data_IF_081141364614
#
_entry.id   IF_081141364614
#
_cell.length_a   1.000
_cell.length_b   1.000
_cell.length_c   1.000
_cell.angle_alpha   90.00
_cell.angle_beta   90.00
_cell.angle_gamma   90.00
#
_symmetry.space_group_name_H-M   'P 1'
#
loop_
_entity.id
_entity.type
_entity.pdbx_description
1 polymer ?
#
# COMPACT_ATOMS: atom_id res chain seq x y z
N UNK A 1 8.24 -18.41 15.61
CA UNK A 1 8.59 -17.21 14.29
C UNK A 1 9.87 -17.13 13.86
N UNK A 2 10.62 -17.45 12.40
CA UNK A 2 11.73 -17.54 12.02
C UNK A 2 12.07 -16.00 11.84
N UNK A 3 13.45 -15.59 11.98
CA UNK A 3 13.96 -14.08 11.88
C UNK A 3 14.68 -14.56 10.22
N UNK A 4 14.57 -13.51 9.72
CA UNK A 4 14.74 -13.95 8.06
C UNK A 4 15.58 -12.85 7.00
N UNK A 5 16.74 -12.49 6.88
CA UNK A 5 17.42 -11.16 6.08
C UNK A 5 16.70 -10.56 4.75
N UNK A 6 16.31 -9.70 4.67
CA UNK A 6 15.47 -9.53 3.68
C UNK A 6 16.04 -10.13 2.54
N UNK A 7 17.47 -10.07 1.95
CA UNK A 7 17.25 -10.48 0.81
C UNK A 7 17.53 -11.65 0.48
N UNK A 8 17.41 -12.63 1.49
CA UNK A 8 16.55 -14.28 1.34
C UNK A 8 15.08 -14.19 1.49
N UNK A 9 13.94 -13.23 2.10
CA UNK A 9 12.96 -13.27 1.49
C UNK A 9 12.84 -12.20 -0.05
N UNK A 10 13.49 -11.96 -0.24
CA UNK A 10 13.03 -11.32 -1.75
C UNK A 10 13.44 -12.20 -3.08
N UNK A 11 14.81 -13.44 -2.80
CA UNK A 11 15.02 -14.21 -3.57
C UNK A 11 13.90 -15.14 -3.26
N UNK A 12 13.27 -16.10 -2.35
CA UNK A 12 12.13 -16.75 -1.63
C UNK A 12 10.67 -16.45 -2.43
N UNK A 13 10.35 -15.06 -2.75
CA UNK A 13 9.57 -14.50 -3.16
C UNK A 13 9.35 -14.56 -4.84
N UNK A 14 11.02 -13.95 -5.38
CA UNK A 14 10.82 -13.54 -6.25
C UNK A 14 10.68 -15.39 -6.79
N UNK A 15 11.69 -16.58 -6.51
CA UNK A 15 11.25 -17.70 -7.04
C UNK A 15 9.94 -17.91 -7.23
N UNK A 16 9.26 -18.32 -6.43
CA UNK A 16 8.17 -18.81 -6.12
C UNK A 16 6.96 -18.26 -7.04
N UNK A 17 7.42 -16.71 -7.36
CA UNK A 17 6.26 -16.18 -8.55
C UNK A 17 6.68 -16.51 -9.73
N UNK A 18 8.03 -16.37 -9.61
CA UNK A 18 8.78 -17.24 -10.88
C UNK A 18 7.81 -19.01 -11.38
N UNK A 19 8.00 -19.22 -10.46
CA UNK A 19 7.56 -20.59 -10.49
C UNK A 19 5.75 -20.91 -10.78
N UNK A 20 5.48 -19.65 -10.38
CA UNK A 20 4.27 -19.57 -10.84
C UNK A 20 3.45 -19.10 -12.14
N UNK A 21 4.64 -18.73 -12.78
CA UNK A 21 4.78 -17.79 -14.19
C UNK A 21 5.53 -16.41 -14.70
N UNK A 22 5.37 -15.96 -13.24
CA UNK A 22 5.88 -14.21 -13.46
C UNK A 22 6.46 -14.43 -14.30
N UNK A 23 7.01 -12.75 -15.16
CA UNK A 23 8.47 -12.89 -15.77
C UNK A 23 9.22 -12.43 -14.52
N UNK A 24 10.63 -12.46 -14.70
CA UNK A 24 11.75 -12.00 -13.96
C UNK A 24 11.88 -10.47 -13.35
N UNK A 25 11.08 -9.81 -14.46
CA UNK A 25 10.74 -8.38 -13.96
C UNK A 25 9.76 -7.98 -13.15
N UNK A 26 8.54 -8.87 -13.29
CA UNK A 26 7.27 -8.92 -12.31
C UNK A 26 7.72 -9.41 -11.20
N UNK A 27 8.35 -10.96 -10.92
CA UNK A 27 8.74 -11.63 -10.27
C UNK A 27 9.56 -10.43 -8.61
N UNK A 28 10.28 -9.80 -9.76
CA UNK A 28 11.51 -9.27 -8.72
C UNK A 28 10.62 -7.75 -8.56
N UNK A 29 9.90 -6.85 -8.68
CA UNK A 29 8.52 -5.92 -8.48
C UNK A 29 7.73 -6.08 -7.50
N UNK A 30 7.58 -7.76 -7.56
CA UNK A 30 6.17 -7.85 -6.34
C UNK A 30 7.08 -8.15 -5.45
N UNK A 31 8.13 -8.68 -5.60
CA UNK A 31 8.95 -9.46 -4.25
C UNK A 31 9.66 -8.38 -3.42
N UNK A 32 10.34 -7.47 -4.01
CA UNK A 32 11.14 -6.83 -3.45
C UNK A 32 10.09 -5.16 -3.07
N UNK A 33 8.74 -5.19 -3.38
CA UNK A 33 7.98 -4.55 -3.06
C UNK A 33 7.50 -5.17 -1.14
N UNK A 34 6.88 -6.47 -1.57
CA UNK A 34 6.42 -7.12 -0.65
C UNK A 34 7.19 -7.19 0.61
N UNK A 35 9.10 -7.08 0.55
CA UNK A 35 9.32 -6.93 1.25
C UNK A 35 10.24 -5.71 2.20
N UNK A 36 9.96 -4.61 1.01
CA UNK A 36 10.15 -3.05 1.19
C UNK A 36 8.88 -2.97 2.14
N UNK A 37 7.51 -3.56 2.26
CA UNK A 37 6.47 -3.26 3.01
C UNK A 37 6.87 -3.88 4.73
N UNK A 38 7.57 -4.98 4.38
CA UNK A 38 7.70 -5.72 5.53
C UNK A 38 8.72 -4.83 7.00
N UNK A 39 9.97 -4.13 5.91
CA UNK A 39 11.23 -3.51 6.29
C UNK A 39 11.03 -2.15 6.87
N UNK A 40 9.55 -1.88 6.58
CA UNK A 40 8.70 -0.40 6.83
C UNK A 40 8.37 -0.61 8.20
N UNK A 41 7.60 -2.27 8.32
CA UNK A 41 6.34 -2.30 9.29
C UNK A 41 5.05 -2.36 9.31
N UNK A 42 4.76 -2.62 7.81
CA UNK A 42 3.69 -2.45 7.22
C UNK A 42 3.37 -4.45 6.37
N UNK A 43 3.26 -5.46 7.43
CA UNK A 43 3.43 -6.74 7.85
C UNK A 43 2.08 -7.24 6.79
N UNK A 44 1.46 -6.64 6.96
CA UNK A 44 -0.44 -6.76 5.83
C UNK A 44 -0.13 -6.88 4.24
N UNK A 45 1.03 -6.22 3.95
CA UNK A 45 1.39 -5.73 2.84
C UNK A 45 2.36 -6.47 2.11
N UNK A 46 3.52 -7.26 3.42
CA UNK A 46 4.46 -7.68 2.97
C UNK A 46 4.67 -9.12 2.47
N UNK A 47 5.44 -10.27 2.94
CA UNK A 47 5.78 -11.48 1.92
C UNK A 47 4.31 -12.12 2.22
N UNK A 48 3.57 -11.99 3.47
CA UNK A 48 2.17 -12.67 3.47
C UNK A 48 1.25 -12.50 2.31
N UNK A 49 1.84 -11.88 1.29
CA UNK A 49 0.76 -11.79 0.43
C UNK A 49 1.13 -12.98 -0.75
N UNK A 50 2.20 -12.64 -1.15
CA UNK A 50 2.73 -13.59 -1.77
C UNK A 50 2.12 -15.21 -2.47
N UNK A 51 1.71 -15.96 -1.35
CA UNK A 51 0.94 -17.28 -1.70
C UNK A 51 -0.57 -16.58 -2.16
N UNK A 52 -0.98 -15.93 -1.68
CA UNK A 52 -2.25 -15.30 -2.52
C UNK A 52 -2.40 -14.53 -3.48
N UNK A 53 -1.07 -13.63 -4.49
CA UNK A 53 -0.52 -13.80 -5.41
C UNK A 53 -0.84 -14.73 -6.29
N UNK A 54 -0.15 -15.76 -6.17
CA UNK A 54 -0.04 -17.39 -6.71
C UNK A 54 -1.26 -17.83 -6.92
N UNK A 55 -2.17 -18.04 -5.64
CA UNK A 55 -3.58 -17.96 -5.80
C UNK A 55 -4.55 -17.72 -7.06
N UNK A 56 -4.32 -16.39 -7.08
CA UNK A 56 -5.08 -15.19 -7.92
C UNK A 56 -4.48 -15.99 -9.32
N UNK A 57 -3.04 -15.91 -9.27
CA UNK A 57 -2.65 -16.52 -10.73
C UNK A 57 -2.93 -17.84 -11.34
N UNK A 58 -2.99 -18.49 -10.74
CA UNK A 58 -3.99 -19.77 -10.72
C UNK A 58 -5.04 -19.60 -11.34
N UNK A 59 -6.04 -19.12 -10.70
CA UNK A 59 -7.46 -18.72 -10.55
C UNK A 59 -7.38 -17.76 -11.67
N UNK A 60 -6.74 -17.24 -12.52
CA UNK A 60 -6.37 -16.14 -13.68
C UNK A 60 -7.17 -14.92 -13.29
N UNK A 61 -7.05 -14.64 -12.36
CA UNK A 61 -7.38 -13.09 -11.87
C UNK A 61 -6.03 -12.29 -11.88
N UNK A 62 -4.49 -12.72 -11.72
CA UNK A 62 -3.43 -12.03 -12.10
C UNK A 62 -3.44 -12.84 -13.37
N UNK A 63 -2.66 -12.31 -14.19
CA UNK A 63 -2.09 -12.48 -15.36
C UNK A 63 -0.50 -11.96 -16.14
N UNK A 64 0.56 -13.08 -15.57
CA UNK A 64 1.72 -13.12 -15.72
C UNK A 64 2.34 -12.30 -17.53
N UNK A 65 2.52 -11.15 -17.48
CA UNK A 65 3.48 -10.84 -19.07
C UNK A 65 2.24 -10.03 -19.58
N UNK A 66 0.93 -9.59 -18.80
CA UNK A 66 0.46 -8.83 -19.09
C UNK A 66 0.46 -7.69 -19.99
N UNK A 67 0.14 -7.14 -21.00
CA UNK A 67 0.68 -6.11 -21.42
C UNK A 67 0.50 -4.36 -20.86
N UNK A 68 1.49 -3.68 -20.40
CA UNK A 68 1.04 -2.06 -19.99
C UNK A 68 1.04 -1.38 -21.44
N UNK A 69 -0.67 -1.27 -21.53
CA UNK A 69 -1.64 0.00 -22.45
C UNK A 69 -1.87 0.55 -21.87
N UNK A 70 -1.30 2.03 -22.89
CA UNK A 70 -1.34 3.18 -22.57
C UNK A 70 -2.91 3.44 -23.88
N UNK A 71 -4.00 3.81 -23.16
CA UNK A 71 -5.04 3.72 -23.65
C UNK A 71 -5.80 5.01 -24.08
N UNK A 72 -5.17 6.25 -23.51
CA UNK A 72 -5.16 7.45 -23.70
C UNK A 72 -4.01 8.06 -23.14
N UNK A 73 -3.92 9.37 -23.57
CA UNK A 73 -2.61 10.45 -23.25
C UNK A 73 -2.60 11.38 -23.80
N UNK A 74 -2.00 12.59 -23.24
CA UNK A 74 -1.84 13.82 -23.14
C UNK A 74 -0.01 14.53 -22.89
N UNK A 75 0.26 15.58 -23.13
CA UNK A 75 1.74 15.81 -22.54
C UNK A 75 1.37 15.92 -21.29
N UNK A 76 0.13 15.69 -20.58
CA UNK A 76 0.10 16.04 -18.73
C UNK A 76 -0.62 14.39 -18.49
N UNK A 77 -1.27 14.14 -18.94
CA UNK A 77 -1.85 12.50 -18.59
C UNK A 77 -2.21 11.58 -19.11
N UNK A 78 -1.98 10.78 -18.17
CA UNK A 78 -2.33 9.06 -19.22
C UNK A 78 -3.44 8.30 -18.51
N UNK A 79 -3.97 7.49 -19.53
CA UNK A 79 -5.18 6.63 -18.91
C UNK A 79 -4.32 5.47 -19.26
N UNK A 80 -3.72 4.27 -18.32
CA UNK A 80 -3.04 3.10 -18.33
C UNK A 80 -4.20 2.02 -18.11
N UNK A 81 -4.52 0.95 -19.08
CA UNK A 81 -4.64 -0.37 -18.93
C UNK A 81 -3.73 -1.62 -18.55
N UNK A 82 -3.55 -1.80 -17.28
CA UNK A 82 -2.98 -2.82 -16.79
C UNK A 82 -3.27 -4.18 -17.10
N UNK A 83 -4.18 -4.57 -18.03
CA UNK A 83 -4.54 -5.58 -18.52
C UNK A 83 -4.70 -6.63 -17.68
N UNK A 84 -4.84 -6.83 -15.82
CA UNK A 84 -5.00 -7.69 -14.97
C UNK A 84 -3.32 -7.67 -14.48
N UNK A 85 -2.57 -7.83 -15.07
CA UNK A 85 -1.19 -7.59 -14.65
C UNK A 85 -0.72 -7.04 -12.95
N UNK A 86 0.16 -7.46 -12.45
CA UNK A 86 0.82 -7.59 -11.32
C UNK A 86 0.86 -5.50 -10.92
N UNK A 87 -0.07 -5.19 -9.81
CA UNK A 87 -0.21 -3.79 -9.65
C UNK A 87 0.56 -3.35 -9.30
N UNK A 88 1.89 -4.43 -8.41
CA UNK A 88 3.64 -3.84 -8.23
C UNK A 88 4.11 -2.98 -9.62
N UNK A 89 3.96 -4.54 -10.28
CA UNK A 89 4.91 -3.23 -11.74
C UNK A 89 3.89 -2.52 -12.37
N UNK A 90 2.96 -2.97 -12.15
CA UNK A 90 1.84 -1.88 -13.54
C UNK A 90 2.21 -0.20 -13.13
N UNK A 91 2.51 -0.02 -11.54
CA UNK A 91 2.48 1.06 -10.77
C UNK A 91 3.68 1.92 -11.17
N UNK A 92 4.32 0.88 -10.99
CA UNK A 92 5.72 1.59 -10.86
C UNK A 92 5.93 2.13 -12.61
N UNK A 93 5.99 1.46 -13.30
CA UNK A 93 6.01 2.12 -14.54
C UNK A 93 4.84 3.06 -15.02
N UNK A 94 3.79 2.95 -14.69
CA UNK A 94 3.41 4.05 -14.45
C UNK A 94 3.25 5.60 -13.36
N UNK A 95 4.12 5.16 -12.67
CA UNK A 95 4.55 6.18 -12.03
C UNK A 95 6.01 6.85 -12.75
N UNK A 96 6.73 6.25 -12.86
CA UNK A 96 7.67 6.50 -14.02
C UNK A 96 7.73 7.43 -14.97
N UNK A 97 6.68 6.69 -15.96
CA UNK A 97 5.79 7.56 -17.01
C UNK A 97 5.17 8.72 -16.79
N UNK A 98 4.71 9.33 -15.25
CA UNK A 98 4.10 10.37 -15.14
C UNK A 98 5.61 11.37 -14.87
N UNK A 99 6.45 10.90 -14.02
CA UNK A 99 7.72 11.59 -13.63
C UNK A 99 8.30 12.14 -14.73
N UNK A 100 8.29 10.88 -15.76
CA UNK A 100 9.57 11.65 -17.70
C UNK A 100 7.98 13.02 -17.78
N UNK A 101 6.51 12.62 -17.97
CA UNK A 101 5.96 13.83 -18.70
C UNK A 101 5.94 15.15 -17.64
N UNK A 102 6.24 14.95 -16.09
CA UNK A 102 6.08 16.10 -14.85
C UNK A 102 7.75 16.70 -15.43
N UNK A 103 8.96 15.96 -15.94
CA UNK A 103 10.04 16.92 -16.35
C UNK A 103 9.71 18.01 -16.94
N UNK A 104 9.03 17.71 -17.99
CA UNK A 104 8.61 18.88 -19.08
C UNK A 104 7.19 19.76 -19.23
N UNK A 105 6.59 19.14 -18.68
CA UNK A 105 5.30 19.71 -18.24
C UNK A 105 4.82 20.50 -16.61
N UNK A 106 6.25 20.18 -16.18
CA UNK A 106 5.93 20.28 -14.78
C UNK A 106 4.78 19.79 -13.49
N UNK A 107 3.63 19.24 -14.44
CA UNK A 107 3.11 18.89 -13.50
C UNK A 107 1.99 17.67 -14.43
N UNK A 108 2.10 16.35 -13.96
CA UNK A 108 1.61 15.38 -14.84
C UNK A 108 0.79 14.58 -13.51
N UNK A 109 -0.29 13.30 -14.18
CA UNK A 109 -1.04 12.60 -13.91
C UNK A 109 -1.37 11.33 -14.48
N UNK A 110 -1.70 10.51 -14.32
CA UNK A 110 -2.26 9.32 -14.47
C UNK A 110 -3.67 8.56 -13.53
N UNK A 111 -3.97 7.51 -14.62
CA UNK A 111 -4.97 6.78 -14.07
C UNK A 111 -4.66 5.08 -14.33
N UNK A 112 -4.80 4.27 -13.55
CA UNK A 112 -4.29 3.21 -13.70
C UNK A 112 -5.89 2.26 -13.05
N UNK A 113 -5.70 1.13 -14.08
CA UNK A 113 -7.54 0.39 -13.89
C UNK A 113 -7.11 -1.34 -14.66
N UNK A 114 -8.10 -2.10 -14.15
CA UNK A 114 -7.80 -3.09 -14.81
C UNK A 114 -6.37 -4.11 -14.17
N UNK A 115 -5.92 -3.92 -12.77
CA UNK A 115 -4.67 -4.48 -12.14
C UNK A 115 -4.93 -5.17 -11.12
N UNK A 116 -3.95 -6.23 -10.01
CA UNK A 116 -4.06 -6.57 -9.32
C UNK A 116 -3.34 -5.72 -8.10
N UNK A 117 -3.53 -6.17 -6.52
CA UNK A 117 -3.15 -5.38 -5.45
C UNK A 117 -1.53 -4.86 -5.52
N UNK A 118 -1.88 -3.73 -5.44
CA UNK A 118 -0.90 -2.46 -5.44
C UNK A 118 0.32 -2.53 -4.45
N UNK A 119 0.11 -3.23 -3.73
CA UNK A 119 1.01 -3.39 -2.20
C UNK A 119 0.92 -1.85 -1.58
N UNK A 120 2.08 -1.71 -0.88
CA UNK A 120 2.41 -0.37 0.05
C UNK A 120 2.26 0.72 -0.89
N UNK A 121 1.45 1.89 -0.80
CA UNK A 121 1.59 2.53 -1.39
C UNK A 121 2.48 3.98 -1.93
N UNK A 122 3.05 3.81 -0.40
CA UNK A 122 4.20 5.16 -0.63
C UNK A 122 5.75 4.55 -1.23
N UNK A 123 5.42 3.47 -2.27
CA UNK A 123 6.48 3.20 -2.83
C UNK A 123 6.35 3.71 -4.12
N UNK A 124 5.49 4.42 -4.83
CA UNK A 124 4.85 4.93 -5.93
C UNK A 124 5.61 6.54 -5.88
N UNK A 125 4.70 7.18 -4.80
CA UNK A 125 5.31 8.55 -4.78
C UNK A 125 6.79 8.92 -3.91
N UNK A 126 7.69 8.06 -3.54
CA UNK A 126 9.05 8.22 -3.03
C UNK A 126 9.27 8.09 -4.42
N UNK A 127 9.25 6.84 -5.65
CA UNK A 127 10.13 7.20 -6.64
C UNK A 127 9.99 8.85 -7.29
N UNK A 128 8.65 9.66 -6.97
CA UNK A 128 8.74 10.91 -7.74
C UNK A 128 9.52 11.89 -6.58
N UNK A 129 9.54 11.74 -5.39
CA UNK A 129 10.49 12.58 -4.36
C UNK A 129 11.98 12.30 -4.48
N UNK A 130 12.09 10.77 -4.83
CA UNK A 130 14.18 10.93 -5.22
C UNK A 130 14.29 11.25 -6.72
N UNK A 131 13.31 11.61 -7.36
CA UNK A 131 13.58 12.31 -8.76
C UNK A 131 13.57 14.07 -8.20
N UNK A 132 13.28 14.06 -7.17
CA UNK A 132 13.14 15.78 -6.86
C UNK A 132 11.93 16.44 -7.19
N UNK A 133 10.75 16.00 -7.50
CA UNK A 133 9.58 16.20 -7.34
C UNK A 133 8.53 15.54 -6.54
N UNK A 134 7.55 16.29 -6.19
CA UNK A 134 6.19 15.92 -4.67
C UNK A 134 5.47 14.30 -5.42
N UNK A 135 5.39 13.98 -5.00
CA UNK A 135 4.40 12.51 -5.92
C UNK A 135 2.98 12.41 -4.91
N UNK A 136 2.24 12.27 -5.62
CA UNK A 136 1.18 11.88 -4.57
C UNK A 136 0.42 10.32 -5.55
N UNK A 137 -0.23 9.37 -4.94
CA UNK A 137 -0.66 8.43 -5.42
C UNK A 137 -2.21 7.71 -3.99
N UNK A 138 -3.23 7.34 -4.60
CA UNK A 138 -4.06 7.14 -4.14
C UNK A 138 -4.96 5.72 -4.76
N UNK A 139 -5.05 4.46 -3.82
CA UNK A 139 -5.71 3.43 -4.62
C UNK A 139 -7.05 3.66 -3.94
N UNK A 140 -8.32 2.58 -4.48
CA UNK A 140 -9.26 2.20 -4.01
C UNK A 140 -9.01 0.83 -4.20
N UNK A 141 -9.92 -0.25 -3.16
CA UNK A 141 -10.30 -1.75 -3.58
C UNK A 141 -11.04 -2.33 -4.75
N UNK A 142 -10.88 -0.87 -5.67
CA UNK A 142 -11.52 -1.53 -6.66
C UNK A 142 -13.22 -1.87 -6.13
N UNK A 143 -13.79 -2.54 -7.02
CA UNK A 143 -15.03 -3.50 -7.01
C UNK A 143 -15.40 -4.65 -5.96
N UNK A 144 -13.80 -4.64 -5.38
CA UNK A 144 -13.71 -5.74 -3.77
C UNK A 144 -14.70 -5.90 -3.00
N UNK A 145 -14.89 -6.49 -2.18
CA UNK A 145 -15.60 -6.43 -0.71
C UNK A 145 -14.77 -5.61 -0.28
N UNK A 146 -16.39 -4.86 0.59
CA UNK A 146 -15.75 -3.27 0.82
C UNK A 146 -16.23 -3.50 2.69
N UNK A 147 -14.84 -2.65 3.49
CA UNK A 147 -14.24 -3.26 4.81
C UNK A 147 -14.90 -1.78 5.76
N UNK A 148 -15.10 -0.63 5.23
CA UNK A 148 -15.40 0.79 5.97
C UNK A 148 -16.80 1.30 5.94
N UNK A 149 -17.36 1.48 6.99
CA UNK A 149 -18.63 2.38 6.91
C UNK A 149 -18.33 3.33 6.37
N UNK A 150 -19.60 3.96 5.99
CA UNK A 150 -19.27 5.37 5.78
C UNK A 150 -19.53 6.48 7.10
N UNK A 151 -19.42 7.52 7.39
CA UNK A 151 -20.15 7.90 8.37
C UNK A 151 -21.47 8.31 9.00
N UNK A 152 -21.83 7.59 10.33
CA UNK A 152 -23.24 7.47 10.05
C UNK A 152 -24.04 6.49 9.58
N UNK A 153 -22.81 5.34 8.69
CA UNK A 153 -23.58 4.19 7.96
C UNK A 153 -23.13 2.95 8.86
N UNK A 154 -23.87 1.75 9.09
CA UNK A 154 -23.61 0.99 9.38
C UNK A 154 -23.37 -0.26 9.25
N UNK A 155 -23.28 -0.21 7.38
CA UNK A 155 -22.48 -1.51 6.40
C UNK A 155 -21.33 -0.69 5.69
N UNK A 156 -20.66 -1.82 5.29
CA UNK A 156 -19.05 -1.27 4.63
C UNK A 156 -19.93 -0.70 3.40
N UNK A 157 -19.31 0.19 2.80
CA UNK A 157 -19.13 0.66 1.59
C UNK A 157 -18.14 1.14 0.65
N UNK A 158 -17.04 1.73 1.57
CA UNK A 158 -15.66 2.15 0.90
C UNK A 158 -14.91 0.89 1.26
N UNK A 159 -13.57 0.89 0.32
CA UNK A 159 -12.27 0.32 1.13
C UNK A 159 -11.31 1.10 2.51
N UNK A 160 -10.65 0.69 2.68
CA UNK A 160 -9.69 1.50 3.14
C UNK A 160 -8.81 2.68 2.58
N UNK A 161 -8.72 2.26 1.08
CA UNK A 161 -9.07 3.80 0.41
C UNK A 161 -7.67 4.53 0.84
N UNK A 162 -6.47 3.95 0.63
CA UNK A 162 -5.20 5.07 0.80
C UNK A 162 -4.52 6.03 0.03
N UNK A 163 -4.01 6.94 0.92
CA UNK A 163 -3.47 8.38 0.68
C UNK A 163 -2.42 8.06 0.73
N UNK A 164 -1.22 8.58 -0.16
CA UNK A 164 0.66 8.76 -0.10
C UNK A 164 0.65 10.04 -0.60
N UNK A 165 1.94 10.63 0.05
CA UNK A 165 1.98 11.76 -0.63
C UNK A 165 3.47 11.44 -0.33
N UNK A 166 4.49 11.75 -0.65
CA UNK A 166 5.86 12.50 -0.98
C UNK A 166 6.58 13.17 -1.52
N UNK A 167 7.82 13.91 -0.58
CA UNK A 167 8.34 14.96 -0.80
C UNK A 167 10.06 15.12 -0.85
N UNK A 168 10.19 15.46 -1.89
CA UNK A 168 12.33 15.43 -1.80
C UNK A 168 12.01 16.49 -0.29
N UNK A 169 13.29 15.71 0.08
CA UNK A 169 14.28 16.20 1.90
C UNK A 169 16.03 16.34 1.31
N UNK A 170 16.25 16.81 2.54
CA UNK A 170 17.83 16.39 2.60
C UNK A 170 17.92 15.92 4.11
N UNK A 171 16.63 14.87 3.80
CA UNK A 171 16.66 14.25 5.53
C UNK A 171 17.28 12.98 4.98
N UNK A 172 17.58 12.29 6.17
CA UNK A 172 18.27 10.51 6.17
C UNK A 172 17.00 9.94 5.92
N UNK A 173 15.68 10.03 6.57
CA UNK A 173 14.79 9.36 6.76
C UNK A 173 13.44 10.22 5.79
N UNK A 174 13.52 9.54 4.61
CA UNK A 174 12.72 10.09 3.81
C UNK A 174 10.92 10.60 4.61
N UNK A 175 11.02 12.28 3.52
CA UNK A 175 9.40 12.34 4.09
C UNK A 175 8.21 12.13 3.42
N UNK A 176 7.47 11.47 4.21
CA UNK A 176 6.49 10.95 3.13
C UNK A 176 5.36 10.37 4.56
N UNK A 177 4.13 10.85 3.73
CA UNK A 177 2.67 10.16 4.77
C UNK A 177 2.28 8.98 3.72
N UNK A 178 1.97 7.98 4.37
CA UNK A 178 1.31 6.51 3.66
C UNK A 178 0.07 6.16 4.87
N UNK A 179 -1.08 6.51 4.54
CA UNK A 179 -2.23 6.44 5.31
C UNK A 179 -3.50 5.85 4.70
N UNK A 180 -4.26 4.32 5.32
CA UNK A 180 -5.50 4.21 5.16
C UNK A 180 -6.37 5.31 5.17
N UNK A 181 -7.21 5.59 5.02
CA UNK A 181 -8.60 6.74 5.55
C UNK A 181 -9.59 5.95 6.42
N UNK A 182 -9.69 4.59 6.77
CA UNK A 182 -10.08 4.11 8.11
C UNK A 182 -9.31 4.21 9.28
N UNK A 183 -10.27 3.87 10.09
CA UNK A 183 -9.94 3.73 11.79
C UNK A 183 -8.34 3.44 11.98
N UNK A 184 -8.23 2.15 11.54
CA UNK A 184 -7.44 0.97 11.82
C UNK A 184 -7.40 0.16 10.17
N UNK A 185 -6.49 -0.73 10.10
CA UNK A 185 -6.11 -1.50 9.09
C UNK A 185 -6.73 -2.93 9.36
N UNK A 186 -7.25 -3.69 8.53
CA UNK A 186 -8.15 -4.80 9.35
C UNK A 186 -7.22 -5.93 9.67
N UNK A 187 -6.06 -5.69 9.50
CA UNK A 187 -4.65 -7.01 9.53
C UNK A 187 -4.60 -6.76 11.19
N UNK A 188 -4.60 -5.32 11.69
CA UNK A 188 -5.01 -5.46 12.71
C UNK A 188 -5.89 -5.85 13.95
N UNK A 189 -6.90 -5.94 13.04
CA UNK A 189 -8.28 -6.31 13.70
C UNK A 189 -8.02 -8.10 13.47
N UNK A 190 -7.81 -8.12 12.71
CA UNK A 190 -7.27 -9.99 12.34
C UNK A 190 -6.25 -10.52 13.43
N UNK A 191 -4.90 -9.46 13.51
CA UNK A 191 -4.10 -10.25 14.53
C UNK A 191 -5.09 -10.17 16.06
N UNK A 192 -5.45 -9.29 16.73
CA UNK A 192 -6.42 -9.04 17.84
C UNK A 192 -7.38 -10.15 18.11
N UNK A 193 -7.93 -10.70 16.89
CA UNK A 193 -8.39 -12.06 16.64
C UNK A 193 -7.53 -13.19 16.82
N UNK A 194 -6.79 -13.29 16.53
CA UNK A 194 -5.71 -14.31 16.96
C UNK A 194 -5.22 -14.62 18.47
N UNK A 195 -4.85 -13.09 18.69
CA UNK A 195 -4.31 -13.00 20.23
C UNK A 195 -5.48 -13.25 21.01
N UNK A 196 -6.58 -12.83 20.82
CA UNK A 196 -8.08 -13.40 21.74
C UNK A 196 -7.93 -11.96 22.69
N UNK A 197 -7.38 -10.51 21.98
CA UNK A 197 -6.89 -9.35 22.91
C UNK A 197 -8.60 -8.52 22.25
N UNK A 198 -9.08 -7.76 23.38
CA UNK A 198 -9.59 -6.52 22.93
C UNK A 198 -9.39 -5.37 21.97
N UNK A 199 -9.62 -4.76 20.90
CA UNK A 199 -9.55 -3.62 20.36
C UNK A 199 -10.14 -2.41 20.87
N UNK A 200 -9.27 -1.32 20.59
CA UNK A 200 -9.67 -0.05 21.36
C UNK A 200 -11.23 0.71 20.42
N UNK A 201 -11.61 1.06 21.55
CA UNK A 201 -13.32 2.04 20.74
C UNK A 201 -12.62 2.76 19.69
N UNK A 202 -14.04 2.70 18.80
CA UNK A 202 -13.78 3.64 17.51
C UNK A 202 -12.54 3.17 16.30
N UNK A 203 -12.45 1.46 16.84
CA UNK A 203 -11.77 1.30 15.40
C UNK A 203 -12.89 0.03 14.53
N UNK A 204 -14.37 -0.42 15.27
CA UNK A 204 -15.11 -1.13 13.95
C UNK A 204 -16.33 -1.01 15.09
N UNK A 205 -17.67 -1.29 14.25
CA UNK A 205 -19.08 -1.55 14.50
C UNK A 205 -19.21 -2.74 14.29
N UNK A 206 -20.35 -3.64 15.19
CA UNK A 206 -20.58 -4.38 15.01
C UNK A 206 -21.96 -4.63 13.93
N UNK A 207 -22.85 -5.40 13.93
CA UNK A 207 -23.96 -6.04 12.74
C UNK A 207 -24.89 -4.32 12.64
N UNK A 208 -25.08 -4.05 14.19
CA UNK A 208 -26.23 -3.47 14.34
C UNK A 208 -25.48 -2.07 13.84
N UNK A 209 -24.24 -1.66 14.22
CA UNK A 209 -23.82 -0.50 13.93
C UNK A 209 -23.53 0.48 15.63
N UNK A 210 -23.00 -0.32 16.31
CA UNK A 210 -22.99 0.24 17.54
C UNK A 210 -21.11 -0.42 17.66
N UNK A 211 -20.60 0.71 18.15
CA UNK A 211 -19.11 0.58 18.49
C UNK A 211 -18.94 -0.85 19.26
N UNK A 212 -17.74 -1.65 18.50
CA UNK A 212 -17.56 -2.54 19.66
C UNK A 212 -15.85 -2.70 20.06
N UNK A 213 -15.70 -3.65 21.03
CA UNK A 213 -13.87 -3.38 21.65
C UNK A 213 -13.95 -5.03 21.31
N UNK A 214 -14.84 -6.13 20.59
CA UNK A 214 -14.57 -7.45 20.64
C UNK A 214 -14.15 -7.14 18.88
N UNK A 215 -13.11 -7.64 18.40
CA UNK A 215 -12.68 -8.09 17.25
C UNK A 215 -12.85 -8.86 16.03
N UNK A 216 -14.01 -9.48 17.21
CA UNK A 216 -14.65 -10.86 16.33
C UNK A 216 -15.97 -10.23 15.80
N UNK A 217 -16.87 -8.70 15.83
CA UNK A 217 -17.44 -8.57 15.88
C UNK A 217 -17.76 -8.03 14.44
N UNK A 218 -16.39 -7.76 14.03
CA UNK A 218 -16.01 -7.13 12.57
C UNK A 218 -16.07 -8.52 11.31
N UNK A 219 -15.66 -10.07 11.82
CA UNK A 219 -16.30 -10.98 10.90
C UNK A 219 -17.88 -11.59 10.81
N UNK A 220 -18.65 -10.87 11.60
CA UNK A 220 -20.38 -11.14 12.12
C UNK A 220 -21.26 -9.70 11.57
N UNK A 221 -20.14 -9.62 10.74
CA UNK A 221 -21.09 -8.24 9.70
C UNK A 221 -21.15 -7.15 10.58
N UNK A 222 -20.04 -6.68 10.67
CA UNK A 222 -19.45 -5.48 11.51
C UNK A 222 -18.47 -4.96 10.14
N UNK A 223 -17.98 -3.94 10.61
CA UNK A 223 -17.03 -3.05 10.07
C UNK A 223 -16.17 -2.02 10.26
N UNK A 224 -15.55 -1.60 9.57
CA UNK A 224 -14.36 -0.85 10.46
C UNK A 224 -15.13 0.41 10.20
N UNK A 225 -14.31 1.54 10.69
CA UNK A 225 -14.88 2.67 11.48
C UNK A 225 -13.79 4.00 10.57
N UNK A 226 -14.27 4.96 9.39
CA UNK A 226 -13.48 6.08 8.76
C UNK A 226 -12.76 6.75 9.82
N UNK A 227 -11.57 7.20 9.13
CA UNK A 227 -10.22 7.87 10.28
C UNK A 227 -11.16 9.39 10.84
N UNK A 228 -10.60 9.48 12.27
CA UNK A 228 -11.25 10.77 13.06
C UNK A 228 -12.27 10.37 13.74
N UNK A 229 -12.23 9.76 14.85
CA UNK A 229 -13.24 9.03 15.87
C UNK A 229 -14.61 10.04 15.58
N UNK A 230 -15.07 10.42 16.80
CA UNK A 230 -16.58 11.64 16.57
C UNK A 230 -16.05 12.05 15.65
N UNK A 231 -14.99 12.97 14.84
CA UNK A 231 -14.74 13.68 13.44
C UNK A 231 -14.49 13.00 12.57
N UNK A 232 -15.13 11.54 12.47
CA UNK A 232 -14.96 10.40 11.30
C UNK A 232 -15.98 11.03 9.95
N UNK A 233 -16.53 12.00 9.69
CA UNK A 233 -16.78 12.48 8.65
C UNK A 233 -15.66 13.38 7.63
N UNK A 234 -14.42 13.40 8.28
CA UNK A 234 -13.50 14.26 7.55
C UNK A 234 -12.61 12.86 6.92
N UNK A 235 -12.07 11.64 7.72
CA UNK A 235 -11.77 10.16 6.92
C UNK A 235 -13.13 9.57 5.87
N UNK A 236 -14.13 9.68 6.56
CA UNK A 236 -15.28 8.93 5.30
C UNK A 236 -15.65 9.95 3.79
N UNK A 237 -15.21 11.10 4.29
CA UNK A 237 -15.32 12.97 3.24
C UNK A 237 -13.77 12.18 1.80
N UNK A 238 -12.73 11.69 2.84
CA UNK A 238 -11.72 11.30 2.34
C UNK A 238 -11.55 10.05 1.61
N UNK A 239 -12.09 8.99 2.37
CA UNK A 239 -11.90 7.82 1.37
C UNK A 239 -13.12 8.14 0.27
N UNK A 240 -14.44 8.95 0.36
CA UNK A 240 -15.10 8.86 -0.96
C UNK A 240 -14.20 9.77 -2.24
N UNK A 241 -13.64 10.88 -1.74
CA UNK A 241 -12.48 11.31 -2.49
C UNK A 241 -11.84 10.02 -3.46
N UNK A 242 -10.75 9.31 -2.65
CA UNK A 242 -10.36 8.55 -3.48
C UNK A 242 -11.00 7.58 -4.15
N UNK A 243 -12.79 7.09 -3.72
CA UNK A 243 -12.93 6.23 -4.45
C UNK A 243 -13.56 6.97 -5.80
N UNK A 244 -13.95 8.45 -5.79
CA UNK A 244 -13.93 9.37 -7.14
C UNK A 244 -12.79 9.13 -8.00
N UNK A 245 -11.95 9.60 -7.46
CA UNK A 245 -10.27 9.13 -8.17
C UNK A 245 -9.79 8.52 -8.85
N UNK A 246 -9.95 6.88 -8.13
CA UNK A 246 -9.54 5.29 -8.15
C UNK A 246 -10.87 4.54 -8.94
N UNK A 247 -11.91 4.76 -8.43
CA UNK A 247 -13.39 4.15 -9.31
C UNK A 247 -14.00 5.31 -9.99
N UNK A 248 -13.95 6.39 -10.07
CA UNK A 248 -14.83 6.84 -10.69
C UNK A 248 -14.51 7.32 -11.76
N UNK A 249 -13.14 7.88 -12.09
CA UNK A 249 -12.28 8.53 -12.70
C UNK A 249 -11.62 7.73 -13.83
N UNK A 250 -11.34 6.23 -13.45
CA UNK A 250 -10.62 5.13 -14.15
C UNK A 250 -12.03 4.76 -14.84
N UNK A 251 -13.19 4.76 -14.75
CA UNK A 251 -13.87 3.86 -15.62
C UNK A 251 -14.32 2.58 -14.53
N UNK A 252 -13.51 2.36 -13.64
CA UNK A 252 -14.15 1.13 -12.84
C UNK A 252 -15.84 0.86 -12.19
N UNK A 253 -15.94 1.87 -12.18
CA UNK A 253 -17.23 2.81 -10.90
C UNK A 253 -17.24 2.43 -9.69
N UNK A 254 -18.21 1.78 -8.73
CA UNK A 254 -17.71 1.71 -7.57
C UNK A 254 -19.12 0.53 -7.22
N UNK A 255 -18.83 -0.12 -5.51
CA UNK A 255 -19.90 -1.08 -4.89
C UNK A 255 -18.78 -2.44 -5.13
N UNK A 256 -19.33 -3.51 -5.65
CA UNK A 256 -18.69 -4.63 -5.28
C UNK A 256 -18.96 -5.62 -6.56
N UNK A 257 -17.48 -6.02 -6.91
CA UNK A 257 -17.65 -6.99 -8.30
C UNK A 257 -17.81 -8.25 -8.10
N UNK A 258 -19.35 -8.77 -8.97
CA UNK A 258 -19.84 -10.19 -8.47
C UNK A 258 -18.58 -11.39 -8.62
N UNK A 259 -17.84 -11.41 -9.28
CA UNK A 259 -16.78 -12.15 -9.69
C UNK A 259 -15.54 -12.61 -8.79
N UNK A 260 -15.87 -11.26 -8.11
CA UNK A 260 -14.39 -11.48 -6.69
C UNK A 260 -12.92 -11.35 -6.99
N UNK A 261 -12.99 -10.65 -8.64
CA UNK A 261 -11.42 -10.66 -9.06
C UNK A 261 -11.37 -8.92 -8.91
N UNK A 262 -10.07 -9.05 -7.94
CA UNK A 262 -9.33 -7.85 -7.03
C UNK A 262 -8.63 -6.89 -8.21
N UNK A 263 -9.20 -5.94 -8.71
CA UNK A 263 -9.05 -4.70 -8.90
C UNK A 263 -8.40 -3.42 -8.33
N UNK A 264 -7.43 -2.69 -8.51
CA UNK A 264 -7.29 -1.60 -7.75
C UNK A 264 -6.98 -1.01 -8.85
N UNK A 265 -8.04 0.49 -8.84
CA UNK A 265 -8.26 1.55 -9.21
C UNK A 265 -7.00 2.77 -8.46
N UNK A 266 -5.75 3.06 -9.61
CA UNK A 266 -5.28 4.13 -8.97
C UNK A 266 -5.50 5.36 -9.93
N UNK A 267 -5.03 6.69 -9.18
CA UNK A 267 -4.71 7.60 -9.50
C UNK A 267 -3.32 8.12 -8.89
N UNK A 268 -2.39 8.67 -9.40
CA UNK A 268 -1.18 9.24 -9.35
C UNK A 268 -1.14 10.22 -9.99
N UNK A 269 -0.44 11.38 -9.11
CA UNK A 269 0.41 12.36 -9.74
C UNK A 269 1.79 13.23 -9.48
N UNK A 270 2.59 13.93 -10.00
CA UNK A 270 3.82 14.22 -9.97
C UNK A 270 3.75 15.96 -10.31
N UNK A 271 4.38 16.56 -9.33
CA UNK A 271 4.45 18.02 -9.16
C UNK A 271 5.92 17.97 -9.48
N UNK A 272 6.67 18.87 -10.14
CA UNK A 272 7.67 19.46 -10.08
C UNK A 272 8.56 20.50 -9.56
N UNK A 273 8.95 20.24 -8.70
CA UNK A 273 8.96 21.47 -7.50
C UNK A 273 9.72 22.56 -8.44
N UNK A 274 11.62 22.55 -9.02
CA UNK A 274 11.56 23.25 -9.66
C UNK A 274 10.75 24.36 -10.55
N UNK A 275 9.30 24.12 -10.86
CA UNK A 275 8.21 24.86 -11.45
C UNK A 275 8.17 25.88 -10.52
N UNK A 276 7.96 25.59 -9.54
CA UNK A 276 7.29 26.44 -8.09
C UNK A 276 8.61 27.26 -7.41
N UNK A 277 9.83 26.80 -7.47
CA UNK A 277 10.87 27.36 -6.34
C UNK A 277 12.31 26.07 -6.79
N UNK A 278 13.24 26.90 -6.61
CA UNK A 278 14.62 26.25 -6.24
C UNK A 278 14.35 24.64 -5.42
N UNK A 279 15.11 23.42 -6.05
CA UNK A 279 14.82 22.44 -5.44
C UNK A 279 15.71 22.34 -4.28
N UNK A 280 16.78 23.05 -4.44
CA UNK A 280 17.51 22.55 -3.00
C UNK A 280 16.95 23.47 -2.15
N UNK A 281 16.55 24.79 -1.96
CA UNK A 281 16.35 25.29 -1.59
C UNK A 281 15.27 24.84 -0.88
N UNK A 282 13.88 24.10 -1.56
CA UNK A 282 12.89 23.51 -0.94
C UNK A 282 13.45 21.97 -0.20
N UNK A 283 14.24 21.65 -0.49
CA UNK A 283 14.51 20.12 0.25
C UNK A 283 15.14 20.90 1.95
N UNK A 284 16.00 21.89 1.91
CA UNK A 284 16.65 22.16 2.45
C UNK A 284 15.57 22.73 3.94
N UNK A 285 14.91 23.33 3.68
CA UNK A 285 13.40 23.72 3.93
C UNK A 285 12.55 22.44 4.51
N UNK A 286 12.08 21.58 4.01
CA UNK A 286 11.47 20.42 4.37
C UNK A 286 12.56 19.53 5.53
N UNK A 287 13.80 19.65 5.68
CA UNK A 287 14.50 19.29 6.62
C UNK A 287 14.09 20.25 7.76
N UNK A 288 14.11 21.71 7.53
CA UNK A 288 14.19 22.86 8.75
C UNK A 288 12.88 22.50 9.20
N UNK A 289 11.54 22.11 8.54
CA UNK A 289 10.13 22.05 9.27
C UNK A 289 10.00 20.49 10.04
N UNK A 290 11.15 19.59 9.56
CA UNK A 290 10.90 18.11 10.22
C UNK A 290 11.76 18.28 11.59
N UNK A 291 12.78 19.19 11.38
CA UNK A 291 13.41 19.64 12.73
C UNK A 291 12.56 20.63 13.89
N UNK A 292 11.94 21.23 13.31
CA UNK A 292 10.64 22.40 13.58
C UNK A 292 9.79 21.63 14.60
N UNK A 293 9.22 20.76 13.67
CA UNK A 293 8.45 19.57 14.28
C UNK A 293 8.76 18.65 15.53
N UNK A 294 10.07 17.71 15.54
CA UNK A 294 10.96 17.56 16.46
C UNK A 294 10.80 18.20 17.72
N UNK A 295 10.99 19.34 17.49
CA UNK A 295 11.35 20.58 18.84
C UNK A 295 10.50 20.66 19.87
N UNK A 296 9.06 19.99 19.50
CA UNK A 296 8.26 19.94 20.08
C UNK A 296 8.27 19.18 21.59
N UNK A 297 8.51 19.35 22.78
CA UNK A 297 8.60 18.52 23.85
C UNK A 297 7.19 17.31 24.01
N UNK A 298 7.87 16.00 24.17
CA UNK A 298 7.11 15.22 23.87
C UNK A 298 6.03 14.90 24.82
N UNK A 299 4.65 14.71 24.63
CA UNK A 299 3.56 14.55 26.01
C UNK A 299 3.94 13.52 26.68
N UNK A 300 3.10 13.36 27.81
CA UNK A 300 3.14 12.70 28.94
C UNK A 300 3.19 10.91 28.16
N UNK A 301 4.15 9.96 28.10
CA UNK A 301 4.08 8.51 27.68
C UNK A 301 4.23 8.48 26.40
N UNK A 302 4.58 9.30 25.50
CA UNK A 302 4.67 9.71 23.79
C UNK A 302 6.77 9.18 24.01
N UNK A 303 6.97 8.54 22.97
CA UNK A 303 8.31 7.80 22.89
C UNK A 303 8.79 9.10 22.15
N UNK A 304 8.44 10.09 22.18
CA UNK A 304 9.00 11.25 20.65
C UNK A 304 7.85 11.74 20.14
N UNK A 305 8.60 12.96 19.21
CA UNK A 305 8.01 13.46 18.37
C UNK A 305 8.89 12.72 16.76
N UNK A 306 7.63 12.67 15.83
CA UNK A 306 8.16 12.11 14.97
C UNK A 306 7.89 12.55 13.25
N UNK A 307 8.54 12.82 12.52
CA UNK A 307 7.95 13.56 10.79
C UNK A 307 7.01 12.36 10.51
N UNK A 308 6.39 12.53 9.43
CA UNK A 308 5.93 11.63 8.60
C UNK A 308 7.20 10.73 7.76
N UNK A 309 6.96 9.42 7.76
CA UNK A 309 8.12 8.54 7.48
C UNK A 309 9.54 8.04 8.01
N UNK A 310 9.25 8.58 9.19
CA UNK A 310 10.63 8.81 9.62
C UNK A 310 10.51 7.03 10.66
N UNK A 311 9.40 6.95 11.31
CA UNK A 311 8.44 5.63 11.86
C UNK A 311 9.29 4.41 11.34
N UNK A 312 8.64 4.82 10.03
CA UNK A 312 9.10 3.86 8.85
C UNK A 312 10.70 3.17 8.47
N UNK A 313 11.05 4.52 8.64
CA UNK A 313 12.61 4.54 8.52
C UNK A 313 13.48 3.88 9.48
N UNK A 314 12.93 4.31 10.56
CA UNK A 314 13.32 3.42 11.94
C UNK A 314 13.73 1.94 11.94
N UNK A 315 11.98 1.67 11.52
CA UNK A 315 11.46 0.26 11.46
C UNK A 315 12.53 -0.35 10.28
N UNK A 316 12.74 -0.22 9.36
CA UNK A 316 13.48 -0.14 8.16
C UNK A 316 15.16 -0.51 8.47
N UNK A 317 15.63 0.50 9.20
CA UNK A 317 16.76 0.24 9.81
C UNK A 317 17.23 -0.83 10.89
N UNK A 318 16.00 -1.29 11.69
CA UNK A 318 16.17 -2.40 12.89
C UNK A 318 16.01 -3.72 11.79
N UNK A 319 14.90 -3.49 10.97
CA UNK A 319 14.70 -4.80 10.71
C UNK A 319 16.03 -5.05 9.66
N UNK A 320 16.66 -4.28 8.93
CA UNK A 320 17.65 -4.68 7.97
C UNK A 320 18.69 -5.21 8.80
N UNK A 321 19.29 -4.96 9.94
CA UNK A 321 20.26 -4.86 10.57
C UNK A 321 20.19 -6.32 11.77
N UNK A 322 18.60 -7.04 12.09
CA UNK A 322 18.35 -7.91 12.86
C UNK A 322 17.43 -8.65 12.48
N UNK A 323 16.94 -8.43 10.90
CA UNK A 323 16.07 -9.48 10.37
C UNK A 323 14.52 -8.79 10.48
N UNK A 324 13.68 -10.05 9.59
CA UNK A 324 12.14 -9.63 9.82
C UNK A 324 12.10 -11.10 10.45
N UNK A 325 11.00 -10.45 11.20
CA UNK A 325 9.98 -11.75 12.11
C UNK A 325 9.38 -12.39 11.15
N UNK A 326 8.68 -13.29 10.21
CA UNK A 326 8.02 -13.81 9.83
C UNK A 326 7.03 -14.91 10.45
N UNK A 327 5.45 -14.82 10.53
CA UNK A 327 4.84 -16.06 11.02
C UNK A 327 4.71 -17.04 10.95
N UNK A 328 4.47 -17.75 11.76
CA UNK A 328 4.78 -19.71 11.54
C UNK A 328 3.50 -19.78 10.50
N UNK A 329 2.20 -19.27 10.60
CA UNK A 329 1.18 -19.69 8.93
C UNK A 329 1.89 -18.76 8.25
N UNK A 330 2.29 -18.09 7.60
CA UNK A 330 2.52 -17.28 6.84
C UNK A 330 4.33 -18.23 6.28
N UNK A 331 4.99 -18.39 7.07
CA UNK A 331 6.98 -19.31 6.74
C UNK A 331 5.81 -20.43 6.46
N UNK A 332 5.16 -21.27 7.00
CA UNK A 332 4.36 -22.58 6.55
C UNK A 332 3.75 -22.64 5.03
N UNK A 333 2.84 -21.76 5.18
CA UNK A 333 2.80 -21.69 3.31
C UNK A 333 3.58 -21.61 2.39
N UNK A 334 4.70 -20.34 2.49
CA UNK A 334 5.70 -20.38 1.60
C UNK A 334 6.69 -21.52 1.17
N UNK A 335 6.90 -22.70 2.87
CA UNK A 335 7.19 -24.04 2.53
C UNK A 335 6.59 -24.58 1.55
N UNK A 336 4.95 -24.84 1.91
CA UNK A 336 4.29 -25.60 1.10
C UNK A 336 4.04 -25.39 -0.62
N UNK A 337 4.63 -24.13 -0.57
CA UNK A 337 4.40 -23.71 -2.01
C UNK A 337 5.66 -24.24 -2.48
N UNK A 338 7.16 -23.70 -1.95
CA UNK A 338 8.11 -24.08 -2.24
C UNK A 338 8.95 -25.29 -2.53
N UNK A 339 7.62 -26.47 -1.48
CA UNK A 339 7.47 -28.12 -1.93
C UNK A 339 6.68 -28.06 -3.44
N UNK A 340 5.61 -27.58 -3.83
CA UNK A 340 4.73 -27.43 -4.83
C UNK A 340 5.65 -27.47 -6.15
N UNK A 341 6.25 -26.46 -5.99
CA UNK A 341 7.73 -26.50 -7.10
C UNK A 341 8.66 -26.74 -7.08
N UNK A 342 8.71 -27.71 -6.07
CA UNK A 342 10.25 -28.37 -5.97
C UNK A 342 11.21 -27.63 -6.28
N UNK A 343 11.32 -26.18 -5.24
CA UNK A 343 12.31 -25.16 -5.10
C UNK A 343 12.95 -25.63 -3.38
N UNK A 344 11.82 -26.49 -2.62
CA UNK A 344 12.33 -26.24 -1.42
C UNK A 344 13.81 -26.80 -1.16
N UNK A 345 14.42 -27.22 -1.31
CA UNK A 345 16.36 -27.31 -1.22
C UNK A 345 16.75 -25.97 -2.01
N UNK A 346 16.57 -25.49 -3.03
CA UNK A 346 17.42 -24.39 -3.68
C UNK A 346 16.86 -23.31 -2.69
N UNK A 347 15.68 -23.28 -1.87
CA UNK A 347 15.24 -22.02 -1.24
C UNK A 347 15.90 -22.09 0.18
N UNK A 348 16.58 -23.15 0.26
CA UNK A 348 16.83 -23.91 1.80
C UNK A 348 15.14 -23.77 3.03
N UNK A 349 14.03 -24.21 2.73
CA UNK A 349 12.97 -24.68 3.22
C UNK A 349 12.37 -25.91 2.97
N UNK A 350 13.25 -26.85 3.02
CA UNK A 350 13.30 -28.07 3.28
C UNK A 350 12.20 -28.25 4.90
#
# INVERSE_FOLDING_TARGET
MPVVKADRLMRIGAALLKAAGASEEEAEAVSTGCVNANLAGHDSHGIIAVPTYIDRIKAGHIVPGAPFTIVQQSPTTTVIDGNWGFGFHVNAKAMALTIEKAKTANVAACTVFRQSHVGRLAAYPLMAAKAGMIGLATADSGRSPKHVAPFGGREARLGTNPIAIAVPSDLEAPFYLDMATSAVAAGKVALAVARGEAIPQGWIIDAEGRHSTDPRDYRKGGALLPLGGTEGYKGSGLAAMVEVLCGLLTGLGFGVEPTGRHNDGCFMAVFNVAAFRPLDRFKQEVAEFARYLKSTPPSQGSHGVFYPGEIEFLREQERQTNGIEIEDATWAKLRALAQEYGLATELDLT
#
